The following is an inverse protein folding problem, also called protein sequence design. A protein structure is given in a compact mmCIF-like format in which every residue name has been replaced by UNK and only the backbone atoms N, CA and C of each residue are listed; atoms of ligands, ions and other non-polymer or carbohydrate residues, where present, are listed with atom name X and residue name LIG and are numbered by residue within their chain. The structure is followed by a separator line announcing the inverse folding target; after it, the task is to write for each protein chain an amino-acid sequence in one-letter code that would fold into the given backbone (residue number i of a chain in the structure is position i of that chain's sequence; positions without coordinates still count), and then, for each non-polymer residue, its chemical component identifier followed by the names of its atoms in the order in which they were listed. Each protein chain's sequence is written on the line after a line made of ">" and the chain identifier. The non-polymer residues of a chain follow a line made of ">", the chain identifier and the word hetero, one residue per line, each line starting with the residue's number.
data_IF_419217085226
#
_entry.id   IF_419217085226
#
_cell.length_a   1.000
_cell.length_b   1.000
_cell.length_c   1.000
_cell.angle_alpha   90.00
_cell.angle_beta   90.00
_cell.angle_gamma   90.00
#
_symmetry.space_group_name_H-M   'P 1'
#
loop_
_entity.id
_entity.type
_entity.pdbx_description
1 polymer ?
#
# COMPACT_ATOMS: atom_id res chain seq x y z
N UNK A 1 13.64 21.24 -11.67
CA UNK A 1 12.93 20.07 -11.07
C UNK A 1 11.38 20.10 -12.04
N UNK A 2 10.41 20.48 -11.90
CA UNK A 2 9.19 20.51 -12.74
C UNK A 2 9.75 20.22 -14.26
N UNK A 3 10.62 20.55 -14.95
CA UNK A 3 11.04 19.62 -16.23
C UNK A 3 10.81 17.98 -15.96
N UNK A 4 12.09 17.83 -15.19
CA UNK A 4 11.72 15.88 -14.59
C UNK A 4 10.53 15.56 -14.55
N UNK A 5 10.00 15.83 -13.60
CA UNK A 5 8.90 15.54 -13.10
C UNK A 5 7.44 15.17 -14.15
N UNK A 6 7.75 16.25 -15.28
CA UNK A 6 6.91 16.10 -16.67
C UNK A 6 7.47 14.84 -17.49
N UNK A 7 8.92 15.06 -17.85
CA UNK A 7 9.38 14.12 -18.47
C UNK A 7 8.95 12.39 -17.58
N UNK A 8 9.23 12.42 -16.54
CA UNK A 8 9.13 11.10 -15.82
C UNK A 8 7.73 10.45 -16.21
N UNK A 9 6.32 11.89 -16.07
CA UNK A 9 4.84 11.06 -16.37
C UNK A 9 4.94 11.00 -18.26
N UNK A 10 5.73 11.64 -18.93
CA UNK A 10 5.72 11.36 -20.22
C UNK A 10 6.40 10.40 -20.68
N UNK A 11 7.04 9.56 -19.78
CA UNK A 11 8.36 8.42 -20.36
C UNK A 11 7.09 7.42 -19.56
N UNK A 12 6.92 7.46 -18.66
CA UNK A 12 5.51 6.71 -17.70
C UNK A 12 4.35 6.53 -18.02
N UNK A 13 4.14 7.65 -19.46
CA UNK A 13 2.67 7.42 -19.86
C UNK A 13 3.24 6.70 -21.35
N UNK A 14 3.99 6.76 -21.92
CA UNK A 14 4.52 6.51 -23.03
C UNK A 14 5.03 4.65 -23.04
N UNK A 15 5.60 4.54 -21.64
CA UNK A 15 5.51 3.05 -21.27
C UNK A 15 4.46 2.16 -21.15
N UNK A 16 3.17 2.96 -20.72
CA UNK A 16 1.69 2.03 -20.81
C UNK A 16 2.03 0.95 -21.82
N UNK A 17 2.45 1.29 -23.09
CA UNK A 17 2.53 0.21 -24.48
C UNK A 17 3.09 -0.95 -24.09
N UNK A 18 4.19 -0.86 -23.70
CA UNK A 18 5.08 -1.97 -22.81
C UNK A 18 5.09 -2.52 -21.83
N UNK A 19 4.63 -1.94 -20.72
CA UNK A 19 4.74 -2.34 -19.19
C UNK A 19 3.05 -2.12 -18.79
N UNK A 20 2.50 -2.86 -17.97
CA UNK A 20 0.98 -3.36 -17.69
C UNK A 20 0.86 -2.35 -16.35
N UNK A 21 0.52 -0.95 -16.47
CA UNK A 21 0.16 0.20 -15.75
C UNK A 21 -0.97 -0.15 -15.15
N UNK A 22 -1.20 -0.56 -13.81
CA UNK A 22 -2.48 -0.39 -13.44
C UNK A 22 -2.38 0.70 -12.22
N UNK A 23 -3.76 1.44 -12.71
CA UNK A 23 -3.95 2.96 -11.59
C UNK A 23 -4.92 2.50 -10.95
N UNK A 24 -4.84 2.17 -9.32
CA UNK A 24 -6.18 1.69 -8.87
C UNK A 24 -6.70 2.41 -7.79
N UNK A 25 -7.81 2.56 -6.61
CA UNK A 25 -7.98 2.83 -5.43
C UNK A 25 -8.03 2.11 -4.55
N UNK A 26 -7.42 1.80 -3.42
CA UNK A 26 -7.38 0.71 -1.95
C UNK A 26 -7.98 1.28 -1.10
N UNK A 27 -8.75 0.68 -0.63
CA UNK A 27 -9.26 0.51 0.98
C UNK A 27 -8.72 -0.71 1.66
N UNK A 28 -8.39 -0.64 2.99
CA UNK A 28 -8.15 -1.48 3.49
C UNK A 28 -8.70 -1.39 5.38
N UNK A 29 -9.41 -2.42 5.93
CA UNK A 29 -9.54 -2.51 7.26
C UNK A 29 -9.01 -2.87 7.66
N UNK A 30 -8.50 -2.89 9.65
CA UNK A 30 -7.83 -3.65 9.73
C UNK A 30 -7.24 -2.77 11.51
N UNK A 31 -6.05 -2.35 11.85
CA UNK A 31 -5.72 -1.96 13.12
C UNK A 31 -5.74 -0.21 12.74
N UNK A 32 -5.82 -0.02 10.94
CA UNK A 32 -5.82 0.94 10.61
C UNK A 32 -6.71 1.13 9.80
N UNK A 33 -7.42 1.70 9.36
CA UNK A 33 -8.37 1.87 7.77
C UNK A 33 -7.68 3.26 7.35
N UNK A 34 -7.27 2.48 6.39
CA UNK A 34 -6.02 2.84 5.30
C UNK A 34 -6.76 3.34 3.64
N UNK A 35 -6.83 4.35 3.02
CA UNK A 35 -7.42 4.69 2.08
C UNK A 35 -6.44 5.39 1.59
N UNK A 36 -6.05 5.10 -0.27
CA UNK A 36 -5.14 5.42 -1.08
C UNK A 36 -4.75 4.71 -1.88
N UNK A 37 -4.14 5.09 -3.00
CA UNK A 37 -3.73 4.81 -4.26
C UNK A 37 -2.85 3.73 -4.91
N UNK A 38 -3.32 2.59 -5.40
CA UNK A 38 -2.48 1.56 -6.07
C UNK A 38 -1.53 1.99 -7.05
N UNK A 39 -0.57 1.77 -7.48
CA UNK A 39 0.67 1.77 -8.54
C UNK A 39 0.79 0.90 -8.79
N UNK A 40 0.65 -0.04 -9.64
CA UNK A 40 0.69 -0.68 -9.77
C UNK A 40 1.78 -1.19 -11.50
N UNK A 41 3.04 -0.98 -11.18
CA UNK A 41 3.95 -0.69 -12.63
C UNK A 41 4.50 -1.95 -13.05
N UNK A 42 4.68 -3.22 -12.80
CA UNK A 42 4.47 -4.27 -13.54
C UNK A 42 3.96 -5.59 -12.53
N UNK A 43 4.14 -6.74 -13.30
CA UNK A 43 3.32 -7.86 -12.55
C UNK A 43 4.42 -8.12 -11.20
N UNK A 44 5.49 -7.98 -11.12
CA UNK A 44 6.01 -8.00 -10.40
C UNK A 44 5.84 -6.52 -8.59
N UNK A 45 5.68 -6.05 -9.09
CA UNK A 45 6.09 -4.31 -8.50
C UNK A 45 4.68 -3.76 -8.17
N UNK A 46 4.63 -3.18 -7.26
CA UNK A 46 3.29 -2.32 -6.99
C UNK A 46 3.88 -1.17 -5.96
N UNK A 47 3.06 -0.37 -5.76
CA UNK A 47 3.57 1.06 -4.53
C UNK A 47 2.35 1.64 -4.44
N UNK A 48 1.78 1.64 -3.06
CA UNK A 48 0.71 2.16 -2.09
C UNK A 48 1.10 2.91 -1.33
N UNK A 49 0.95 4.36 -1.81
CA UNK A 49 0.86 5.24 -0.76
C UNK A 49 -0.54 6.03 -0.52
N UNK A 50 -0.84 5.70 1.23
CA UNK A 50 -2.10 5.96 1.76
C UNK A 50 -2.16 6.27 2.76
N UNK A 51 -3.58 6.62 2.96
CA UNK A 51 -3.46 7.71 4.18
C UNK A 51 -4.59 6.70 5.03
N UNK A 52 -4.23 6.85 6.61
CA UNK A 52 -4.21 6.00 7.51
C UNK A 52 -5.05 7.22 8.78
N UNK A 53 -6.40 6.02 9.31
CA UNK A 53 -6.98 6.79 10.39
C UNK A 53 -7.19 6.02 11.27
N UNK A 54 -6.58 6.27 12.68
CA UNK A 54 -6.86 5.19 13.87
C UNK A 54 -7.98 6.02 14.90
N UNK A 55 -9.31 5.70 14.70
CA UNK A 55 -9.95 6.53 15.69
C UNK A 55 -9.75 5.57 16.70
N UNK A 56 -9.44 5.73 18.08
CA UNK A 56 -9.82 4.94 19.27
C UNK A 56 -10.14 5.76 20.60
N UNK A 57 -10.19 5.04 21.91
CA UNK A 57 -10.82 5.85 22.72
C UNK A 57 -10.62 6.96 23.52
N UNK A 58 -8.64 6.74 23.30
CA UNK A 58 -7.94 7.39 24.01
C UNK A 58 -7.42 8.48 22.52
N UNK A 59 -7.47 8.41 21.19
CA UNK A 59 -6.63 8.88 20.53
C UNK A 59 -6.99 8.95 19.03
N UNK A 60 -7.28 9.76 18.53
CA UNK A 60 -7.44 10.17 16.67
C UNK A 60 -5.96 10.48 16.10
N UNK A 61 -6.08 9.20 15.15
CA UNK A 61 -4.66 10.08 14.26
C UNK A 61 -4.10 9.50 13.10
N UNK A 62 -3.78 10.56 12.40
CA UNK A 62 -3.67 10.65 10.73
C UNK A 62 -2.93 10.37 10.73
N UNK A 63 -2.29 8.61 9.84
CA UNK A 63 -1.18 8.06 9.19
C UNK A 63 -1.02 8.58 7.92
N UNK A 64 0.06 8.80 7.35
CA UNK A 64 0.82 8.59 6.38
C UNK A 64 1.08 7.60 5.98
N UNK A 65 0.80 6.11 4.94
CA UNK A 65 1.79 5.00 4.93
C UNK A 65 2.70 4.85 3.41
N UNK A 66 3.28 4.31 3.02
CA UNK A 66 3.56 4.06 2.13
C UNK A 66 4.17 2.56 2.21
N UNK A 67 3.61 1.54 1.10
CA UNK A 67 3.55 -0.03 0.82
C UNK A 67 4.61 0.11 -0.34
N UNK A 68 5.47 -0.82 -0.63
CA UNK A 68 6.19 -1.68 -2.05
C UNK A 68 6.06 -3.19 -1.72
N UNK A 69 4.85 -3.53 -2.69
CA UNK A 69 4.11 -4.92 -2.86
C UNK A 69 4.94 -5.43 -3.68
N UNK A 70 5.43 -6.64 -3.49
CA UNK A 70 6.07 -7.64 -4.34
C UNK A 70 5.93 -8.69 -4.80
N UNK A 71 4.95 -9.23 -5.64
CA UNK A 71 4.27 -10.45 -5.87
C UNK A 71 5.70 -11.82 -6.49
N UNK A 72 5.06 -12.53 -5.68
CA UNK A 72 5.89 -13.78 -5.55
C UNK A 72 5.47 -14.85 -6.47
N UNK A 73 5.36 -16.11 -6.54
CA UNK A 73 5.15 -16.90 -7.75
C UNK A 73 3.40 -17.18 -7.01
N UNK A 74 2.53 -16.97 -7.98
CA UNK A 74 1.15 -17.47 -7.87
C UNK A 74 0.79 -19.16 -7.04
N UNK A 75 -0.11 -18.99 -6.31
CA UNK A 75 -0.62 -19.51 -5.62
C UNK A 75 -2.02 -20.10 -6.41
N UNK A 76 -1.94 -20.83 -7.54
CA UNK A 76 -3.02 -20.72 -8.33
C UNK A 76 -3.90 -20.04 -8.79
N UNK A 77 -5.19 -19.08 -8.08
CA UNK A 77 -5.55 -17.82 -8.39
C UNK A 77 -4.93 -16.86 -7.33
N UNK A 78 -4.39 -16.74 -6.48
CA UNK A 78 -3.87 -16.23 -5.47
C UNK A 78 -2.90 -15.45 -5.70
N UNK A 79 -2.61 -14.58 -5.82
CA UNK A 79 -1.62 -13.95 -5.91
C UNK A 79 -0.63 -13.54 -4.61
N UNK A 80 0.23 -13.66 -4.23
CA UNK A 80 1.21 -13.40 -2.72
C UNK A 80 2.17 -12.81 -2.96
N UNK A 81 1.83 -11.69 -1.92
CA UNK A 81 3.05 -10.34 -1.76
C UNK A 81 3.67 -10.54 -0.46
N UNK A 82 4.80 -10.00 -0.66
CA UNK A 82 5.57 -9.54 0.24
C UNK A 82 6.19 -8.39 0.41
N UNK A 83 6.07 -7.19 1.26
CA UNK A 83 5.93 -6.03 0.83
C UNK A 83 6.56 -4.81 2.45
N UNK A 84 7.85 -4.61 1.89
CA UNK A 84 8.24 -3.31 3.07
C UNK A 84 7.37 -2.53 3.07
N UNK A 85 7.07 -1.24 4.37
CA UNK A 85 6.97 -0.10 4.18
C UNK A 85 7.36 1.29 5.25
N UNK A 86 6.80 2.32 4.87
CA UNK A 86 6.86 3.60 6.03
C UNK A 86 5.64 3.63 6.41
N UNK A 87 5.61 3.75 7.49
CA UNK A 87 4.09 5.10 7.95
C UNK A 87 5.11 5.70 9.24
N UNK A 88 4.13 7.25 9.13
CA UNK A 88 4.65 8.20 9.64
C UNK A 88 2.83 9.24 10.24
N UNK A 89 3.19 8.81 11.88
CA UNK A 89 2.04 9.03 12.16
C UNK A 89 2.16 10.34 12.55
N UNK A 90 0.75 11.27 12.50
CA UNK A 90 0.65 12.56 12.82
C UNK A 90 -0.01 13.05 13.84
N UNK A 91 0.85 13.29 15.06
CA UNK A 91 0.07 13.50 16.49
C UNK A 91 1.00 14.19 17.41
N UNK A 92 0.47 14.40 18.26
CA UNK A 92 1.11 15.47 19.72
C UNK A 92 2.40 14.73 19.79
N UNK A 93 2.95 13.86 19.51
CA UNK A 93 4.26 13.13 19.20
C UNK A 93 4.32 12.48 17.95
N UNK A 94 4.71 12.83 17.40
CA UNK A 94 5.24 12.32 15.88
C UNK A 94 6.02 10.69 15.40
N UNK A 95 5.32 10.04 14.71
CA UNK A 95 6.07 8.62 15.28
C UNK A 95 5.93 8.13 14.03
N UNK A 96 7.53 7.18 13.85
CA UNK A 96 7.86 7.02 12.21
C UNK A 96 7.80 5.28 12.56
N UNK A 97 7.54 4.63 11.77
CA UNK A 97 7.55 2.91 11.45
C UNK A 97 7.60 2.64 10.57
N UNK A 98 8.65 1.69 10.43
CA UNK A 98 9.15 0.55 9.18
C UNK A 98 8.28 -0.61 9.44
N UNK A 99 7.57 -1.13 8.47
CA UNK A 99 6.65 -2.37 8.58
C UNK A 99 7.17 -3.13 7.40
N UNK A 100 6.64 -4.41 7.75
CA UNK A 100 6.67 -5.66 6.54
C UNK A 100 5.84 -6.21 6.88
N UNK A 101 4.82 -6.56 5.31
CA UNK A 101 3.36 -7.52 5.48
C UNK A 101 4.20 -8.39 4.71
N UNK A 102 2.99 -9.93 4.76
CA UNK A 102 2.61 -10.89 3.67
C UNK A 102 1.20 -10.32 3.73
N UNK A 103 0.59 -10.72 2.26
CA UNK A 103 -0.47 -11.03 2.12
C UNK A 103 -0.60 -11.62 0.81
N UNK A 104 -1.98 -11.90 0.44
CA UNK A 104 -2.72 -12.86 -0.44
C UNK A 104 -3.80 -11.42 -1.26
N UNK A 105 -3.49 -11.79 -2.56
CA UNK A 105 -4.54 -11.49 -3.19
C UNK A 105 -5.40 -12.02 -4.56
N UNK A 106 -6.83 -11.63 -4.41
CA UNK A 106 -7.78 -12.60 -5.23
C UNK A 106 -8.40 -11.56 -6.45
N UNK A 107 -7.98 -11.23 -7.58
CA UNK A 107 -8.47 -10.40 -8.38
C UNK A 107 -9.96 -11.55 -8.84
N UNK A 108 -11.12 -10.53 -8.67
CA UNK A 108 -12.07 -10.82 -8.90
C UNK A 108 -12.71 -10.76 -10.64
N UNK A 109 -11.87 -9.54 -10.93
CA UNK A 109 -12.11 -9.27 -12.32
C UNK A 109 -10.48 -8.37 -12.46
N UNK A 110 -11.22 -8.02 -13.51
CA UNK A 110 -9.56 -7.20 -14.39
C UNK A 110 -10.12 -5.67 -13.66
N UNK A 111 -11.27 -4.92 -12.60
CA UNK A 111 -11.65 -3.72 -12.19
C UNK A 111 -11.31 -4.17 -10.96
N UNK A 112 -11.31 -5.25 -10.09
CA UNK A 112 -11.78 -5.74 -9.05
C UNK A 112 -10.91 -6.36 -8.15
N UNK A 113 -10.21 -5.94 -6.77
CA UNK A 113 -9.61 -7.03 -6.24
C UNK A 113 -10.03 -7.02 -5.24
N UNK A 114 -9.93 -8.29 -4.19
CA UNK A 114 -10.07 -8.45 -2.68
C UNK A 114 -8.24 -8.42 -1.89
N UNK A 115 -7.68 -8.61 -1.38
CA UNK A 115 -6.95 -8.61 -0.58
C UNK A 115 -7.05 -8.92 0.73
N UNK A 116 -6.14 -9.76 1.96
CA UNK A 116 -5.71 -9.99 3.21
C UNK A 116 -4.44 -9.97 3.45
N UNK A 117 -3.84 -9.18 4.30
CA UNK A 117 -2.47 -9.07 4.71
C UNK A 117 -2.31 -8.90 6.02
N UNK A 118 -0.72 -9.77 6.32
CA UNK A 118 -0.86 -10.17 8.26
C UNK A 118 0.99 -9.03 7.72
N UNK A 119 0.93 -8.41 8.94
CA UNK A 119 2.19 -7.72 8.70
C UNK A 119 3.12 -7.60 10.43
N UNK A 120 4.36 -7.19 10.29
CA UNK A 120 5.17 -6.65 11.38
C UNK A 120 5.65 -5.47 11.42
N UNK A 121 5.41 -4.48 12.21
CA UNK A 121 5.96 -3.25 12.05
C UNK A 121 6.95 -2.89 13.42
N UNK A 122 8.53 -2.42 13.68
CA UNK A 122 8.72 -1.50 14.09
C UNK A 122 9.04 -0.08 14.55
N UNK A 123 8.30 0.03 15.93
CA UNK A 123 7.71 1.67 15.83
C UNK A 123 8.89 2.76 16.26
N UNK A 124 9.41 3.81 16.08
CA UNK A 124 10.27 4.64 16.49
C UNK A 124 9.77 5.94 16.88
N UNK A 125 8.83 5.43 18.05
CA UNK A 125 8.63 6.66 18.97
C UNK A 125 9.97 6.93 19.91
N UNK A 126 10.08 8.07 20.70
CA UNK A 126 10.83 8.47 21.82
C UNK A 126 10.82 7.66 23.24
N UNK A 127 9.99 6.98 23.14
CA UNK A 127 9.84 5.77 23.94
C UNK A 127 9.99 3.89 22.95
N UNK A 128 10.64 3.92 22.93
CA UNK A 128 11.48 2.74 21.72
C UNK A 128 10.28 1.73 21.94
N UNK A 129 9.16 1.37 21.22
CA UNK A 129 8.39 0.16 21.17
C UNK A 129 8.71 -0.81 20.08
N UNK A 130 9.50 -2.07 20.38
CA UNK A 130 9.31 -3.32 19.39
C UNK A 130 8.02 -4.11 19.88
N UNK A 131 7.15 -4.22 18.83
CA UNK A 131 6.40 -5.43 18.23
C UNK A 131 4.97 -4.87 18.14
N UNK A 132 4.83 -4.37 16.97
CA UNK A 132 3.47 -3.78 16.43
C UNK A 132 2.85 -5.13 15.26
N UNK A 133 2.33 -6.28 15.86
CA UNK A 133 1.00 -6.96 14.67
C UNK A 133 0.42 -6.13 14.32
N UNK A 134 0.41 -6.25 12.81
CA UNK A 134 -0.82 -5.62 12.20
C UNK A 134 -1.52 -6.63 11.10
N UNK A 135 -2.81 -6.27 10.80
CA UNK A 135 -3.89 -7.50 9.89
C UNK A 135 -4.49 -6.64 9.47
N UNK A 136 -5.29 -6.88 8.36
CA UNK A 136 -5.56 -5.90 7.40
C UNK A 136 -6.57 -6.46 6.17
N UNK A 137 -7.58 -6.34 5.62
CA UNK A 137 -8.34 -6.73 4.82
C UNK A 137 -9.30 -5.80 3.99
N UNK A 138 -9.02 -5.86 2.87
CA UNK A 138 -9.19 -4.72 1.84
C UNK A 138 -9.71 -4.53 0.33
N UNK A 139 -9.99 -4.11 -0.46
CA UNK A 139 -10.12 -4.20 -1.94
C UNK A 139 -9.86 -2.73 -2.41
N UNK A 140 -9.34 -3.77 -3.87
CA UNK A 140 -8.74 -2.36 -4.73
C UNK A 140 -9.56 -2.35 -6.08
N UNK A 141 -9.63 -1.13 -6.23
CA UNK A 141 -10.51 -0.40 -7.65
C UNK A 141 -9.67 -0.11 -8.94
N UNK A 142 -9.38 -0.83 -10.10
CA UNK A 142 -8.38 -0.43 -11.02
C UNK A 142 -9.10 0.57 -11.81
N UNK A 143 -8.30 1.47 -12.23
CA UNK A 143 -8.94 2.33 -13.43
C UNK A 143 -8.84 1.46 -14.60
N UNK A 144 -9.94 1.09 -15.28
CA UNK A 144 -9.52 0.25 -16.66
C UNK A 144 -9.31 1.43 -17.20
N UNK A 145 -8.12 1.60 -18.29
CA UNK A 145 -8.09 2.39 -19.69
C UNK A 145 -8.48 1.96 -20.44
N UNK A 146 -9.47 2.04 -21.20
CA UNK A 146 -9.93 1.52 -22.57
C UNK A 146 -9.76 2.14 -23.60
#
# INVERSE_FOLDING_TARGET
>A
MKKNFLSMMIVGLLCTSAFPFKFGMEFQAGDLMLFGANFRFSEFFELKPQIGFEFGETRDEVDLAVNGNFYLSDLGQLQQYVGPGVNFAFSDNSRFAINGNYGLRYDINEAISVFGQIGLGMVFSPDFIIRTYSTGVGLTFYMLNR
#
